data_IF_716691975481
#
_entry.id   IF_716691975481
#
_cell.length_a   1.000
_cell.length_b   1.000
_cell.length_c   1.000
_cell.angle_alpha   90.00
_cell.angle_beta   90.00
_cell.angle_gamma   90.00
#
_symmetry.space_group_name_H-M   'P 1'
#
loop_
_entity.id
_entity.type
_entity.pdbx_description
1 polymer ?
#
# COMPACT_ATOMS: atom_id res chain seq x y z
N UNK A 1 -7.05 5.74 -0.17
CA UNK A 1 -7.59 7.25 -1.63
C UNK A 1 -7.81 8.59 -0.71
N UNK A 2 -8.24 9.23 0.36
CA UNK A 2 -8.65 9.84 1.11
C UNK A 2 -7.54 10.67 1.34
N UNK A 3 -6.02 10.20 1.53
CA UNK A 3 -4.74 10.83 1.88
C UNK A 3 -4.35 11.64 0.98
N UNK A 4 -4.47 10.99 -0.45
CA UNK A 4 -4.12 11.30 -1.36
C UNK A 4 -4.45 12.78 -2.03
N UNK A 5 -6.13 12.49 -1.67
CA UNK A 5 -6.61 13.88 -2.33
C UNK A 5 -6.81 15.06 -1.29
N UNK A 6 -6.01 14.55 0.01
CA UNK A 6 -5.78 15.70 0.71
C UNK A 6 -4.65 16.87 0.12
N UNK A 7 -3.73 15.72 0.19
CA UNK A 7 -2.52 16.18 -0.69
C UNK A 7 -2.40 17.00 -1.93
N UNK A 8 -3.43 16.86 -2.56
CA UNK A 8 -4.20 17.68 -3.86
C UNK A 8 -3.27 17.00 -5.18
N UNK A 9 -3.01 15.90 -4.73
CA UNK A 9 -2.42 14.92 -6.47
C UNK A 9 -3.42 15.03 -6.88
N UNK A 10 -2.46 15.44 -8.34
CA UNK A 10 -3.23 15.62 -9.99
C UNK A 10 -4.18 13.83 -10.18
N UNK A 11 -5.27 14.31 -11.14
CA UNK A 11 -5.94 13.00 -10.81
C UNK A 11 -5.42 11.89 -11.50
N UNK A 12 -4.73 12.15 -12.46
CA UNK A 12 -4.46 11.35 -13.64
C UNK A 12 -3.63 10.50 -12.63
N UNK A 13 -2.34 10.88 -11.86
CA UNK A 13 -1.88 10.27 -10.31
C UNK A 13 -2.81 9.54 -9.55
N UNK A 14 -3.36 9.94 -9.04
CA UNK A 14 -4.27 9.26 -8.26
C UNK A 14 -5.25 8.13 -9.28
N UNK A 15 -5.60 8.46 -10.27
CA UNK A 15 -6.05 6.79 -10.97
C UNK A 15 -4.80 5.72 -10.99
N UNK A 16 -3.51 6.27 -11.38
CA UNK A 16 -2.64 5.33 -11.08
C UNK A 16 -2.21 4.50 -9.78
N UNK A 17 -2.30 5.43 -8.90
CA UNK A 17 -2.43 5.08 -7.27
C UNK A 17 -3.74 4.09 -7.07
N UNK A 18 -4.53 4.48 -7.76
CA UNK A 18 -5.97 3.52 -7.37
C UNK A 18 -5.59 2.07 -8.31
N UNK A 19 -5.02 2.22 -9.72
CA UNK A 19 -4.97 1.18 -10.08
C UNK A 19 -3.61 0.01 -9.75
N UNK A 20 -2.68 0.74 -8.96
CA UNK A 20 -1.64 -0.21 -8.14
C UNK A 20 -2.26 -0.37 -7.14
N UNK A 21 -3.28 0.21 -6.41
CA UNK A 21 -3.67 -0.92 -5.01
C UNK A 21 -4.92 -1.50 -5.18
N UNK A 22 -5.41 -1.28 -6.51
CA UNK A 22 -6.70 -2.11 -6.52
C UNK A 22 -6.72 -3.51 -7.06
N UNK A 23 -7.44 -4.20 -6.85
CA UNK A 23 -7.88 -5.70 -7.88
C UNK A 23 -6.75 -6.62 -7.82
N UNK A 24 -5.26 -6.38 -7.22
CA UNK A 24 -4.03 -7.13 -6.75
C UNK A 24 -4.69 -8.48 -6.51
N UNK A 25 -3.60 -9.15 -6.97
CA UNK A 25 -4.25 -11.19 -6.45
C UNK A 25 -3.10 -11.75 -6.60
N UNK A 26 -3.08 -12.37 -5.30
CA UNK A 26 -1.77 -12.98 -4.96
C UNK A 26 -2.06 -14.40 -4.60
N UNK A 27 -1.16 -15.38 -5.00
CA UNK A 27 -1.01 -16.49 -4.60
C UNK A 27 0.54 -16.95 -4.16
N UNK A 28 0.50 -18.13 -3.18
CA UNK A 28 2.13 -18.21 -2.05
C UNK A 28 2.64 -19.73 -3.22
N UNK A 29 3.67 -19.28 -3.68
CA UNK A 29 4.30 -20.73 -3.81
C UNK A 29 5.60 -21.52 -2.81
N UNK A 30 5.01 -22.72 -2.49
CA UNK A 30 6.00 -23.61 -1.84
C UNK A 30 6.43 -25.02 -2.58
N UNK A 31 7.85 -24.89 -2.86
CA UNK A 31 8.39 -26.06 -3.90
C UNK A 31 7.59 -26.18 -5.30
N UNK A 32 6.38 -26.89 -5.45
CA UNK A 32 5.96 -27.24 -6.24
C UNK A 32 4.59 -26.83 -6.37
N UNK A 33 4.21 -26.29 -5.40
CA UNK A 33 2.73 -26.60 -4.96
C UNK A 33 2.82 -25.11 -5.05
N UNK A 34 1.45 -24.61 -5.57
CA UNK A 34 0.56 -23.02 -5.79
C UNK A 34 -0.45 -23.07 -5.01
N UNK A 35 -0.78 -22.13 -3.89
CA UNK A 35 -1.74 -21.98 -3.63
C UNK A 35 -2.81 -21.27 -3.94
N UNK A 36 -4.37 -21.69 -3.95
CA UNK A 36 -5.31 -20.90 -4.91
C UNK A 36 -4.89 -19.58 -4.75
N UNK A 37 -5.43 -18.16 -5.70
CA UNK A 37 -5.29 -16.94 -5.82
C UNK A 37 -6.18 -16.48 -5.29
N UNK A 38 -5.41 -15.41 -4.33
CA UNK A 38 -7.12 -14.57 -3.44
C UNK A 38 -6.39 -13.11 -3.88
N UNK A 39 -8.35 -12.10 -3.44
CA UNK A 39 -7.67 -10.87 -3.58
C UNK A 39 -7.08 -10.16 -2.38
N UNK A 40 -6.39 -9.60 -2.61
CA UNK A 40 -5.24 -8.21 -1.52
C UNK A 40 -6.47 -7.24 -1.28
N UNK A 41 -7.17 -7.26 -0.37
CA UNK A 41 -8.10 -6.02 -0.08
C UNK A 41 -7.33 -4.63 0.82
N UNK A 42 -6.10 -5.08 1.05
CA UNK A 42 -5.78 -3.93 1.75
C UNK A 42 -3.81 -4.25 1.87
N UNK A 43 -2.86 -3.27 2.63
CA UNK A 43 -1.98 -2.99 2.40
C UNK A 43 -1.20 -2.70 0.75
N UNK A 44 0.18 -2.93 1.13
CA UNK A 44 1.04 -2.40 -0.37
C UNK A 44 1.90 -3.83 -0.76
N UNK A 45 1.82 -3.28 -2.37
CA UNK A 45 2.81 -5.01 -2.62
C UNK A 45 4.16 -4.68 -1.74
N UNK A 46 4.43 -6.27 -1.54
CA UNK A 46 5.84 -5.94 -1.07
C UNK A 46 6.65 -6.57 -2.15
N UNK A 47 8.19 -5.35 -2.31
CA UNK A 47 8.96 -5.58 -3.34
C UNK A 47 8.26 -4.40 -4.58
N UNK A 48 7.56 -3.65 -4.66
CA UNK A 48 7.39 -2.69 -5.65
C UNK A 48 7.78 -1.36 -5.22
N UNK A 49 8.71 -0.61 -6.42
CA UNK A 49 9.65 0.24 -6.06
C UNK A 49 9.28 1.87 -5.37
N UNK A 50 7.54 1.97 -5.76
CA UNK A 50 6.77 3.13 -4.60
C UNK A 50 6.57 2.41 -3.67
N UNK A 51 6.35 0.86 -3.15
CA UNK A 51 5.95 0.87 -1.71
C UNK A 51 5.86 1.53 -0.57
N UNK A 52 7.91 1.82 -0.95
CA UNK A 52 8.37 2.51 0.21
C UNK A 52 7.58 3.84 0.73
N UNK A 53 7.09 4.63 -0.53
CA UNK A 53 6.85 6.20 -0.69
C UNK A 53 5.73 6.03 -0.12
N UNK A 54 4.09 4.85 -1.06
CA UNK A 54 3.05 4.58 -0.37
C UNK A 54 3.09 4.44 1.15
N UNK A 55 3.93 3.85 2.00
CA UNK A 55 3.90 3.42 3.18
C UNK A 55 4.67 4.40 4.20
N UNK A 56 5.12 5.55 3.21
CA UNK A 56 5.86 6.64 4.58
C UNK A 56 4.85 7.56 4.22
N UNK A 57 3.86 7.74 3.10
CA UNK A 57 2.43 8.47 3.35
C UNK A 57 1.72 7.97 4.27
N UNK A 58 1.16 6.68 4.20
CA UNK A 58 0.43 6.16 5.24
C UNK A 58 0.60 6.34 6.81
N UNK A 59 1.91 6.69 6.90
CA UNK A 59 2.16 6.86 8.70
C UNK A 59 2.19 8.06 9.03
N UNK A 60 2.86 8.61 7.83
CA UNK A 60 2.88 10.14 8.29
C UNK A 60 1.86 11.06 8.76
N UNK A 61 0.75 10.93 9.04
CA UNK A 61 -0.45 11.31 9.94
C UNK A 61 -0.43 10.67 11.25
N UNK A 62 0.35 9.54 11.62
CA UNK A 62 0.04 8.93 12.63
C UNK A 62 0.69 9.72 13.68
N UNK A 63 0.11 10.29 14.42
CA UNK A 63 0.84 11.47 15.78
C UNK A 63 2.09 10.87 16.67
N UNK A 64 3.18 11.50 16.34
CA UNK A 64 4.29 11.21 17.42
C UNK A 64 4.53 11.07 18.85
N UNK A 65 3.79 10.81 19.43
CA UNK A 65 3.94 10.79 20.71
C UNK A 65 5.13 11.00 21.19
N UNK A 66 5.75 12.26 21.73
CA UNK A 66 7.01 12.71 22.12
C UNK A 66 7.01 11.46 23.51
N UNK A 67 6.54 10.69 24.29
CA UNK A 67 6.15 9.65 25.54
C UNK A 67 6.64 8.40 25.20
N UNK A 68 7.94 7.95 24.49
CA UNK A 68 8.39 6.58 24.34
C UNK A 68 9.45 6.48 25.59
N UNK A 69 8.95 6.58 26.68
CA UNK A 69 9.98 5.74 27.91
C UNK A 69 10.34 4.42 27.55
N UNK A 70 11.43 4.66 27.34
CA UNK A 70 11.97 3.45 27.76
C UNK A 70 12.27 2.65 29.03
#
# INVERSE_FOLDING_TARGET
MHKFIRYKTPPHLLQLLKSYLEERKFAIKIGNSISEAKIMRAGIPEGGKISPVLYSLYVNDIPKTHKTLL
#
